data_IF_698165853810
#
_entry.id   IF_698165853810
#
_cell.length_a   1.000
_cell.length_b   1.000
_cell.length_c   1.000
_cell.angle_alpha   90.00
_cell.angle_beta   90.00
_cell.angle_gamma   90.00
#
_symmetry.space_group_name_H-M   'P 1'
#
loop_
_entity.id
_entity.type
_entity.pdbx_description
1 polymer ?
#
# COMPACT_ATOMS: atom_id res chain seq x y z
N UNK A 1 -3.17 -4.76 -31.09
CA UNK A 1 -1.67 -5.12 -30.88
C UNK A 1 -1.47 -5.34 -29.97
N UNK A 2 -0.76 -6.69 -29.65
CA UNK A 2 0.21 -6.81 -28.01
C UNK A 2 1.15 -6.02 -27.97
N UNK A 3 1.11 -5.60 -27.01
CA UNK A 3 2.45 -4.32 -25.92
C UNK A 3 3.58 -5.46 -26.20
N UNK A 4 4.10 -6.22 -26.56
CA UNK A 4 5.57 -7.05 -26.05
C UNK A 4 5.85 -6.18 -25.21
N UNK A 5 5.94 -6.74 -23.97
CA UNK A 5 6.44 -7.17 -22.60
C UNK A 5 6.05 -6.86 -21.27
N UNK A 6 4.82 -5.81 -21.45
CA UNK A 6 4.38 -6.12 -20.29
C UNK A 6 3.78 -7.60 -19.73
N UNK A 7 4.38 -8.01 -18.76
CA UNK A 7 3.53 -9.15 -17.73
C UNK A 7 2.19 -8.64 -17.52
N UNK A 8 0.87 -8.96 -17.55
CA UNK A 8 0.10 -8.35 -16.89
C UNK A 8 -0.03 -9.01 -15.53
N UNK A 9 0.07 -7.93 -14.73
CA UNK A 9 0.01 -8.53 -13.34
C UNK A 9 -1.43 -8.53 -12.78
N UNK A 10 -2.07 -9.77 -12.96
CA UNK A 10 -3.38 -9.70 -12.59
C UNK A 10 -3.66 -9.20 -10.58
N UNK A 11 -3.78 -8.27 -10.34
CA UNK A 11 -3.94 -8.32 -8.79
C UNK A 11 -4.92 -8.97 -8.70
N UNK A 12 -5.42 -10.03 -7.46
CA UNK A 12 -6.50 -10.37 -7.03
C UNK A 12 -7.16 -9.12 -5.87
N UNK A 13 -8.48 -8.92 -6.19
CA UNK A 13 -8.93 -8.17 -4.99
C UNK A 13 -9.60 -8.92 -3.57
N UNK A 14 -9.20 -8.89 -2.45
CA UNK A 14 -9.64 -9.64 -1.09
C UNK A 14 -10.89 -8.49 -0.47
N UNK A 15 -11.95 -9.47 -0.45
CA UNK A 15 -12.40 -9.12 -0.17
C UNK A 15 -13.06 -8.81 1.34
N UNK A 16 -12.90 -7.95 2.59
CA UNK A 16 -12.48 -7.93 3.60
C UNK A 16 -13.72 -7.50 4.35
N UNK A 17 -14.84 -7.53 3.99
CA UNK A 17 -16.17 -7.13 4.71
C UNK A 17 -15.79 -5.80 4.82
N UNK A 18 -14.77 -4.74 4.22
CA UNK A 18 -15.17 -3.06 4.09
C UNK A 18 -15.41 -3.00 2.96
N UNK A 19 -15.83 -1.60 3.01
CA UNK A 19 -16.38 -0.23 1.76
C UNK A 19 -15.82 -0.93 0.51
N UNK A 20 -14.85 -1.18 0.07
CA UNK A 20 -13.67 -1.80 -0.78
C UNK A 20 -12.97 -3.30 -0.99
N UNK A 21 -12.40 -3.50 -1.71
CA UNK A 21 -11.80 -4.60 -1.72
C UNK A 21 -10.35 -4.21 -2.12
N UNK A 22 -9.57 -4.88 -1.31
CA UNK A 22 -7.83 -4.51 -1.19
C UNK A 22 -6.96 -5.38 -2.04
N UNK A 23 -6.25 -5.08 -2.64
CA UNK A 23 -5.13 -5.94 -3.67
C UNK A 23 -4.67 -6.90 -2.77
N UNK A 24 -4.21 -8.00 -3.59
CA UNK A 24 -3.76 -9.29 -2.62
C UNK A 24 -1.80 -9.01 -2.40
N UNK A 25 -1.14 -8.27 -3.35
CA UNK A 25 -0.10 -7.83 -3.21
C UNK A 25 0.70 -6.07 -3.94
N UNK A 26 1.15 -6.08 -3.30
CA UNK A 26 1.61 -4.21 -3.89
C UNK A 26 1.91 -3.95 -5.15
N UNK A 27 1.82 -2.75 -5.47
CA UNK A 27 1.85 -2.47 -6.97
C UNK A 27 3.32 -2.54 -7.34
N UNK A 28 3.88 -3.47 -8.88
CA UNK A 28 5.35 -4.08 -9.33
C UNK A 28 5.34 -5.03 -8.39
N UNK A 29 4.11 -5.92 -7.57
CA UNK A 29 4.84 -7.16 -6.97
C UNK A 29 4.94 -7.89 -8.14
N UNK A 30 4.94 -9.92 -7.60
CA UNK A 30 4.89 -10.56 -8.20
C UNK A 30 4.02 -11.40 -7.26
N UNK A 31 4.68 -11.43 -6.13
CA UNK A 31 4.17 -12.27 -5.26
C UNK A 31 3.68 -11.69 -3.79
N UNK A 32 2.93 -12.03 -3.05
CA UNK A 32 1.96 -11.35 -1.68
C UNK A 32 2.92 -10.63 -0.87
N UNK A 33 4.25 -11.49 -0.61
CA UNK A 33 5.20 -10.64 0.32
C UNK A 33 6.18 -9.45 -0.61
N UNK A 34 5.89 -9.78 -1.76
CA UNK A 34 6.97 -8.23 -2.46
C UNK A 34 6.91 -7.51 -2.05
N UNK A 35 7.53 -5.86 -1.95
CA UNK A 35 7.45 -5.01 -2.00
C UNK A 35 7.14 -4.29 -3.00
N UNK A 36 7.63 -4.89 -3.97
CA UNK A 36 6.83 -4.10 -5.56
C UNK A 36 8.09 -2.64 -5.52
N UNK A 37 7.38 -1.83 -6.68
CA UNK A 37 7.80 -0.59 -7.03
C UNK A 37 7.36 0.25 -5.85
N UNK A 38 8.03 1.54 -5.92
CA UNK A 38 8.06 2.72 -4.88
C UNK A 38 7.84 3.96 -5.71
N UNK A 39 6.68 4.62 -5.54
CA UNK A 39 6.29 5.84 -5.67
C UNK A 39 6.21 6.90 -4.95
N UNK A 40 6.64 8.45 -5.26
CA UNK A 40 6.58 9.15 -4.54
C UNK A 40 4.85 9.56 -4.96
N UNK A 41 4.04 10.77 -3.90
CA UNK A 41 2.80 11.43 -4.18
C UNK A 41 2.66 11.90 -6.09
N UNK A 42 3.50 12.76 -5.45
CA UNK A 42 3.32 13.79 -6.98
C UNK A 42 3.99 12.94 -7.99
N UNK A 43 4.54 12.18 -8.07
CA UNK A 43 4.39 10.89 -9.36
C UNK A 43 2.82 10.43 -9.79
N UNK A 44 1.98 9.76 -8.97
CA UNK A 44 0.99 9.03 -9.27
C UNK A 44 -0.54 9.85 -8.87
N UNK A 45 -0.07 10.94 -8.15
CA UNK A 45 -1.31 11.89 -8.50
C UNK A 45 -1.89 12.26 -9.92
N UNK A 46 -0.55 12.83 -10.25
CA UNK A 46 -1.07 14.06 -11.57
C UNK A 46 -0.04 13.06 -12.29
N UNK A 47 0.00 11.92 -12.59
CA UNK A 47 0.26 11.45 -13.67
C UNK A 47 -1.08 10.43 -14.38
N UNK A 48 -1.04 10.72 -15.36
CA UNK A 48 -2.50 9.92 -15.77
C UNK A 48 -2.29 8.47 -16.41
N UNK A 49 -1.40 8.60 -16.45
CA UNK A 49 -0.41 7.02 -17.02
C UNK A 49 0.54 6.12 -15.85
N UNK A 50 0.15 6.32 -14.84
CA UNK A 50 0.04 4.96 -14.19
C UNK A 50 -0.31 3.46 -14.77
N UNK A 51 0.86 2.18 -14.52
CA UNK A 51 0.54 0.94 -15.27
C UNK A 51 -0.47 0.55 -14.53
N UNK A 52 -1.08 1.07 -13.42
CA UNK A 52 -2.03 0.47 -12.64
C UNK A 52 -3.64 1.14 -12.67
N UNK A 53 -3.92 2.01 -13.54
CA UNK A 53 -5.11 2.78 -13.70
C UNK A 53 -6.68 2.17 -13.67
N UNK A 54 -6.18 1.11 -14.90
CA UNK A 54 -7.15 0.02 -14.90
C UNK A 54 -7.27 -0.96 -14.01
N UNK A 55 -6.33 -0.94 -12.83
CA UNK A 55 -6.50 -1.97 -12.00
C UNK A 55 -6.95 -1.91 -10.98
N UNK A 56 -7.10 -0.81 -10.04
CA UNK A 56 -7.72 -0.07 -9.18
C UNK A 56 -7.37 1.31 -8.81
N UNK A 57 -7.42 1.52 -7.81
CA UNK A 57 -6.83 3.16 -7.29
C UNK A 57 -5.92 3.19 -5.58
N UNK A 58 -5.67 4.31 -5.47
CA UNK A 58 -4.58 3.99 -4.13
C UNK A 58 -5.94 3.95 -3.08
N UNK A 59 -5.73 3.97 -1.94
CA UNK A 59 -7.09 4.19 -0.95
C UNK A 59 -7.10 5.18 -0.47
N UNK A 60 -8.15 5.87 -0.03
CA UNK A 60 -8.41 7.15 0.47
C UNK A 60 -7.88 6.79 1.91
N UNK A 61 -7.87 8.21 2.81
CA UNK A 61 -7.51 8.23 4.32
C UNK A 61 -8.72 6.98 4.92
N UNK A 62 -10.06 7.42 4.59
CA UNK A 62 -11.11 7.08 5.34
C UNK A 62 -11.17 5.49 5.17
N UNK A 63 -10.81 5.07 3.96
CA UNK A 63 -10.55 3.74 3.76
C UNK A 63 -8.94 2.83 4.59
N UNK A 64 -8.46 3.51 4.47
CA UNK A 64 -6.91 3.22 5.59
C UNK A 64 -7.95 2.98 7.30
N UNK A 65 -8.29 4.09 7.60
CA UNK A 65 -8.79 4.15 8.95
C UNK A 65 -9.92 2.83 9.00
N UNK A 66 -10.53 2.48 8.10
CA UNK A 66 -11.88 1.26 7.92
C UNK A 66 -10.68 0.43 8.26
N UNK A 67 -9.68 0.28 7.19
CA UNK A 67 -8.82 -1.21 7.59
C UNK A 67 -8.30 -1.63 8.84
N UNK A 68 -7.97 -0.68 9.14
CA UNK A 68 -6.83 -0.13 10.81
C UNK A 68 -8.17 -1.04 11.69
N UNK A 69 -9.54 0.08 11.76
CA UNK A 69 -10.38 -0.41 12.82
C UNK A 69 -10.80 -1.79 13.00
N UNK A 70 -11.78 -1.69 11.58
CA UNK A 70 -12.39 -2.70 11.25
C UNK A 70 -11.69 -4.71 11.43
N UNK A 71 -10.38 -4.59 10.76
CA UNK A 71 -9.47 -6.15 10.78
C UNK A 71 -8.90 -6.39 11.66
N UNK A 72 -8.40 -7.28 11.68
CA UNK A 72 -7.15 -7.70 12.90
C UNK A 72 -5.89 -7.83 12.62
N UNK A 73 -4.90 -7.14 12.61
CA UNK A 73 -3.40 -7.05 12.63
C UNK A 73 -2.06 -7.77 13.60
N UNK A 74 -1.73 -8.76 12.65
CA UNK A 74 -1.24 -9.57 13.16
C UNK A 74 0.46 -9.51 12.36
N UNK A 75 1.42 -9.09 13.23
CA UNK A 75 2.77 -8.38 12.78
C UNK A 75 3.30 -10.09 12.85
N UNK A 76 3.75 -10.40 11.48
CA UNK A 76 4.91 -11.52 11.28
C UNK A 76 5.03 -11.37 10.24
N UNK A 77 6.67 -13.13 10.26
CA UNK A 77 7.03 -13.01 8.87
C UNK A 77 6.91 -14.17 7.79
N UNK A 78 6.37 -13.75 6.48
CA UNK A 78 5.97 -14.56 5.50
C UNK A 78 7.32 -14.80 4.75
N UNK A 79 7.74 -15.89 4.23
CA UNK A 79 8.89 -15.89 3.37
C UNK A 79 9.86 -15.34 3.50
N UNK A 80 10.61 -14.96 4.67
CA UNK A 80 10.94 -14.00 5.36
C UNK A 80 11.46 -12.51 4.94
N UNK A 81 9.93 -12.01 5.35
CA UNK A 81 9.63 -10.75 5.19
C UNK A 81 8.76 -10.39 6.16
N UNK A 82 8.99 -9.88 6.81
CA UNK A 82 8.04 -8.77 8.09
C UNK A 82 7.26 -7.64 7.41
N UNK A 83 5.94 -8.37 8.41
CA UNK A 83 4.78 -7.22 7.96
C UNK A 83 3.60 -7.45 8.86
N UNK A 84 2.82 -6.86 8.50
CA UNK A 84 1.29 -7.22 9.17
C UNK A 84 0.09 -8.29 8.31
N UNK A 85 -0.22 -9.59 8.81
CA UNK A 85 -1.31 -10.03 8.24
C UNK A 85 -2.50 -9.71 8.65
N UNK A 86 -3.17 -8.83 8.03
CA UNK A 86 -5.02 -8.13 8.10
C UNK A 86 -5.94 -8.44 7.23
N UNK A 87 -6.26 -9.36 8.88
CA UNK A 87 -7.51 -10.33 8.87
C UNK A 87 -8.61 -9.82 8.73
N UNK A 88 -9.74 -10.13 7.93
CA UNK A 88 -11.07 -9.58 8.14
C UNK A 88 -11.69 -10.63 9.36
N UNK A 89 -12.44 -9.56 10.52
CA UNK A 89 -13.24 -10.25 11.36
C UNK A 89 -15.07 -10.69 10.74
N UNK A 90 -15.13 -10.41 9.96
CA UNK A 90 -16.25 -10.56 9.11
C UNK A 90 -16.31 -11.98 8.59
N UNK A 91 -15.29 -12.16 7.68
CA UNK A 91 -15.18 -13.80 6.30
C UNK A 91 -13.61 -14.11 6.92
N UNK A 92 -13.07 -13.65 7.82
CA UNK A 92 -11.72 -14.57 7.82
C UNK A 92 -10.50 -14.32 6.52
N UNK A 93 -11.12 -13.70 5.59
CA UNK A 93 -10.21 -13.16 4.48
C UNK A 93 -9.29 -12.40 4.99
N UNK A 94 -7.98 -12.76 4.40
CA UNK A 94 -6.67 -11.70 4.57
C UNK A 94 -5.93 -11.11 3.41
N UNK A 95 -4.83 -10.09 4.01
CA UNK A 95 -4.00 -9.74 3.12
C UNK A 95 -2.66 -9.95 3.42
N UNK A 96 -1.59 -9.54 3.11
CA UNK A 96 -0.60 -9.65 3.90
C UNK A 96 0.65 -8.37 3.55
N UNK A 97 0.52 -7.14 4.59
CA UNK A 97 0.96 -5.69 4.11
C UNK A 97 3.04 -5.81 4.35
N UNK A 98 3.75 -5.93 3.74
CA UNK A 98 4.97 -5.84 3.84
C UNK A 98 5.64 -4.58 4.60
N UNK A 99 6.65 -4.53 5.32
CA UNK A 99 7.23 -3.64 5.85
C UNK A 99 8.72 -3.59 4.84
N UNK A 100 8.38 -2.76 3.57
CA UNK A 100 9.20 -2.65 2.56
C UNK A 100 9.92 -1.23 2.87
N UNK A 101 9.63 -0.35 4.08
CA UNK A 101 10.61 0.66 4.32
C UNK A 101 10.13 1.61 3.13
N UNK A 102 11.19 2.46 2.62
CA UNK A 102 10.79 3.69 1.92
C UNK A 102 12.08 3.42 0.83
N UNK A 103 11.89 4.27 -0.32
CA UNK A 103 13.19 4.81 -0.61
C UNK A 103 13.68 6.10 -1.21
N UNK A 104 15.00 6.53 -1.11
CA UNK A 104 15.48 7.66 -1.66
C UNK A 104 16.27 7.49 -3.00
N UNK A 105 17.25 8.85 -2.67
CA UNK A 105 18.47 8.52 -3.84
C UNK A 105 19.69 7.27 -3.54
N UNK A 106 19.79 7.52 -2.03
CA UNK A 106 20.66 6.85 -1.24
C UNK A 106 20.24 5.18 -1.49
N UNK A 107 19.13 4.79 -1.77
CA UNK A 107 18.73 3.50 -1.66
C UNK A 107 17.45 2.97 -1.01
N UNK A 108 17.19 2.21 0.18
CA UNK A 108 16.24 1.68 0.67
C UNK A 108 16.54 1.95 2.04
N UNK A 109 15.77 2.41 2.77
CA UNK A 109 15.71 2.65 4.17
C UNK A 109 14.48 2.05 4.97
N UNK A 110 14.84 1.11 6.29
CA UNK A 110 13.73 1.13 7.19
C UNK A 110 13.15 -0.51 6.54
N UNK A 111 13.91 -1.08 5.68
CA UNK A 111 13.48 -2.43 5.31
C UNK A 111 13.27 -3.46 6.45
N UNK A 112 12.25 -3.99 6.41
CA UNK A 112 11.99 -5.14 7.14
C UNK A 112 11.43 -4.80 9.04
N UNK A 113 11.79 -3.34 9.13
CA UNK A 113 11.42 -2.33 10.32
C UNK A 113 9.91 -1.51 10.28
N UNK A 114 9.51 -1.06 9.04
CA UNK A 114 8.25 -0.23 8.91
C UNK A 114 8.34 -0.55 7.20
N UNK A 115 6.86 0.09 6.94
CA UNK A 115 5.59 -0.06 5.83
C UNK A 115 5.26 1.53 5.46
N UNK A 116 5.32 2.04 4.64
CA UNK A 116 4.93 2.89 4.00
C UNK A 116 4.17 3.10 2.67
N UNK A 117 3.12 3.26 2.90
CA UNK A 117 1.65 3.16 2.09
C UNK A 117 1.06 4.44 1.82
N UNK A 118 1.12 4.93 0.17
CA UNK A 118 0.21 5.98 -0.30
C UNK A 118 -1.06 6.25 -0.30
N UNK A 119 -1.96 7.08 -0.07
CA UNK A 119 -3.05 7.42 0.40
C UNK A 119 -3.67 8.28 -1.16
N UNK A 120 -4.66 8.69 -1.65
CA UNK A 120 -5.41 9.91 -2.24
C UNK A 120 -5.23 10.73 -1.98
N UNK A 121 -5.08 10.55 -0.36
CA UNK A 121 -5.62 12.06 0.63
C UNK A 121 -4.37 13.00 0.67
N UNK A 122 -5.27 14.32 1.08
CA UNK A 122 -3.88 15.21 1.63
C UNK A 122 -4.37 16.03 2.78
N UNK A 123 -3.50 16.30 3.45
CA UNK A 123 -3.43 17.18 4.79
C UNK A 123 -4.61 17.98 4.35
N UNK A 124 -5.11 18.31 5.77
CA UNK A 124 -6.46 19.66 5.61
C UNK A 124 -5.52 20.87 6.29
N UNK A 125 -6.41 21.64 5.85
CA UNK A 125 -5.94 23.38 6.20
C UNK A 125 -4.04 23.72 5.91
N UNK A 126 -3.96 23.99 6.96
CA UNK A 126 -2.30 24.44 6.39
C UNK A 126 -1.51 23.40 6.63
N UNK A 127 -2.00 22.60 6.85
CA UNK A 127 -1.02 21.04 6.61
C UNK A 127 -0.58 20.94 5.36
N UNK A 128 0.35 20.44 4.79
CA UNK A 128 0.63 20.18 3.09
C UNK A 128 1.38 19.03 3.58
N UNK A 129 0.85 18.27 2.71
CA UNK A 129 1.10 16.34 2.27
C UNK A 129 0.08 15.33 2.02
N UNK A 130 0.92 14.49 1.96
CA UNK A 130 0.01 13.09 1.70
C UNK A 130 -0.37 12.50 2.56
N UNK A 131 -1.45 12.34 3.29
CA UNK A 131 -1.47 10.89 4.21
C UNK A 131 -1.19 9.65 4.03
N UNK A 132 -0.60 8.96 4.48
CA UNK A 132 -0.16 7.33 4.05
C UNK A 132 -0.19 6.50 5.42
N UNK A 133 -0.03 5.56 5.08
CA UNK A 133 -0.68 4.24 6.16
C UNK A 133 1.02 3.82 6.34
N UNK A 134 1.26 3.90 7.67
CA UNK A 134 2.29 3.87 8.37
C UNK A 134 2.48 2.16 9.03
N UNK A 135 3.11 1.77 8.92
CA UNK A 135 3.31 0.59 9.87
C UNK A 135 4.94 -0.20 9.94
N UNK A 136 4.62 -0.94 11.21
CA UNK A 136 5.68 -1.47 12.03
C UNK A 136 5.58 -2.16 12.91
N UNK A 137 6.44 -2.98 14.30
CA UNK A 137 5.83 -3.86 14.46
C UNK A 137 4.95 -3.56 15.70
N UNK A 138 5.35 -2.50 15.95
CA UNK A 138 4.19 -1.56 17.41
C UNK A 138 3.29 -0.88 16.82
N UNK A 139 3.49 -0.57 15.94
CA UNK A 139 2.31 0.77 15.00
C UNK A 139 1.41 0.50 13.63
N UNK A 140 0.41 0.63 13.91
CA UNK A 140 -0.08 0.87 12.62
C UNK A 140 -1.33 1.98 12.77
N UNK A 141 -1.18 3.23 11.82
CA UNK A 141 -1.70 4.66 11.26
C UNK A 141 -1.13 5.18 10.40
N UNK A 142 -2.13 6.32 10.33
CA UNK A 142 -2.07 7.21 9.29
C UNK A 142 -1.33 8.55 9.72
N UNK A 143 -0.01 8.98 9.03
CA UNK A 143 0.74 10.20 8.94
C UNK A 143 0.57 10.84 7.84
N UNK A 144 0.74 12.49 8.25
CA UNK A 144 1.26 13.43 6.89
C UNK A 144 2.65 13.17 6.24
N UNK A 145 3.06 13.07 5.33
CA UNK A 145 4.18 13.21 4.60
C UNK A 145 4.27 14.08 3.46
N UNK A 146 5.70 14.64 3.47
CA UNK A 146 5.91 14.90 2.20
C UNK A 146 5.61 14.45 0.77
N UNK A 147 5.12 14.92 0.02
CA UNK A 147 4.84 14.40 -1.29
C UNK A 147 6.12 14.25 -2.34
N UNK A 148 7.15 14.38 -2.17
CA UNK A 148 8.47 14.11 -2.91
C UNK A 148 8.80 12.43 -2.34
N UNK A 149 8.73 12.06 -1.63
CA UNK A 149 8.88 10.89 -0.94
C UNK A 149 8.39 9.41 -1.42
N UNK A 150 9.54 8.05 -1.51
CA UNK A 150 8.94 7.06 -2.45
C UNK A 150 8.36 6.32 -1.77
N UNK A 151 7.25 5.68 -2.37
CA UNK A 151 6.35 4.95 -0.66
C UNK A 151 5.90 3.68 -1.20
N UNK A 152 5.20 2.44 -0.91
CA UNK A 152 4.11 1.59 -1.36
C UNK A 152 3.10 2.15 -2.11
N UNK A 153 2.75 1.17 -2.69
CA UNK A 153 1.23 1.19 -3.39
C UNK A 153 0.61 -0.15 -3.12
N UNK A 154 -0.37 0.24 -2.45
CA UNK A 154 -1.57 -0.80 -2.26
C UNK A 154 -2.81 -0.37 -2.34
N UNK A 155 -3.29 -0.93 -3.86
CA UNK A 155 -4.91 -0.88 -4.61
C UNK A 155 -5.78 -1.04 -3.22
N UNK A 156 -6.85 -0.26 -4.09
CA UNK A 156 -7.97 -0.65 -3.30
C UNK A 156 -9.30 -0.55 -4.97
N UNK A 157 -10.40 -1.37 -4.94
CA UNK A 157 -11.18 -1.30 -5.88
C UNK A 157 -13.13 -1.72 -5.30
#
# INVERSE_FOLDING_TARGET
>A
MKKEGKNVVNYEFVDLGLSVQWANMNVGAEKVEDFGKYYSWDEVINCKNVDWEEDGRMPSEEEIDELISKCEWEWKEESRVKGFKVKSKVNKNWIFLPAGGCKNDAGMNFVGISGYYLSNSMGKGKLRGAIELVISRSFKGTYLAGTQYKRSVRLVK
#
